data_IF_331913731666
#
_entry.id   IF_331913731666
#
_cell.length_a   1.000
_cell.length_b   1.000
_cell.length_c   1.000
_cell.angle_alpha   90.00
_cell.angle_beta   90.00
_cell.angle_gamma   90.00
#
_symmetry.space_group_name_H-M   'P 1'
#
loop_
_entity.id
_entity.type
_entity.pdbx_description
1 polymer ?
#
# COMPACT_ATOMS: atom_id res chain seq x y z
N UNK A 1 -34.95 0.97 -2.14
CA UNK A 1 -33.60 1.56 -2.17
C UNK A 1 -32.84 1.29 -3.60
N UNK A 2 -31.87 2.43 -4.29
CA UNK A 2 -30.96 2.18 -5.45
C UNK A 2 -30.18 1.03 -5.43
N UNK A 3 -29.72 0.60 -5.97
CA UNK A 3 -28.48 -0.25 -6.26
C UNK A 3 -27.12 0.09 -6.34
N UNK A 4 -26.78 1.37 -6.09
CA UNK A 4 -25.71 2.31 -5.68
C UNK A 4 -25.57 2.00 -4.30
N UNK A 5 -26.45 2.47 -3.47
CA UNK A 5 -26.74 2.57 -2.01
C UNK A 5 -26.33 1.42 -1.47
N UNK A 6 -27.00 -0.01 -1.91
CA UNK A 6 -26.40 -1.13 -1.31
C UNK A 6 -24.76 -1.42 -1.66
N UNK A 7 -24.12 -0.83 -2.95
CA UNK A 7 -22.79 -1.50 -2.79
C UNK A 7 -21.61 -0.81 -2.55
N UNK A 8 -22.40 0.46 -1.80
CA UNK A 8 -21.13 1.94 -1.67
C UNK A 8 -19.85 0.67 -0.60
N UNK A 9 -20.55 0.05 0.72
CA UNK A 9 -19.96 -0.82 1.47
C UNK A 9 -19.08 -1.71 0.97
N UNK A 10 -19.45 -2.11 -0.04
CA UNK A 10 -18.73 -3.24 -0.63
C UNK A 10 -17.59 -2.15 -1.47
N UNK A 11 -18.10 -1.63 -2.03
CA UNK A 11 -16.81 -1.01 -2.72
C UNK A 11 -15.82 -0.14 -2.22
N UNK A 12 -16.07 0.22 -0.73
CA UNK A 12 -15.35 0.95 0.32
C UNK A 12 -14.37 -0.57 0.81
N UNK A 13 -14.51 -1.28 0.88
CA UNK A 13 -14.34 -2.82 1.75
C UNK A 13 -12.89 -3.15 0.59
N UNK A 14 -13.51 -3.77 -0.58
CA UNK A 14 -12.89 -3.87 -1.53
C UNK A 14 -11.91 -2.92 -2.47
N UNK A 15 -12.31 -1.86 -2.15
CA UNK A 15 -10.96 -0.61 -2.92
C UNK A 15 -9.94 -0.62 -1.21
N UNK A 16 -10.25 -1.02 -0.07
CA UNK A 16 -8.95 -1.34 0.88
C UNK A 16 -8.26 -2.40 0.64
N UNK A 17 -8.82 -3.56 0.45
CA UNK A 17 -8.24 -4.43 0.42
C UNK A 17 -7.12 -4.51 -0.46
N UNK A 18 -7.93 -4.04 -2.05
CA UNK A 18 -7.43 -4.00 -3.12
C UNK A 18 -5.34 -2.66 -2.83
N UNK A 19 -5.83 -2.50 -2.45
CA UNK A 19 -4.82 -0.78 -1.98
C UNK A 19 -3.85 -1.96 -0.82
N UNK A 20 -4.12 -3.01 0.19
CA UNK A 20 -2.83 -3.38 0.59
C UNK A 20 -2.26 -4.32 -0.39
N UNK A 21 -3.09 -5.25 -1.29
CA UNK A 21 -2.41 -6.17 -1.84
C UNK A 21 -1.62 -5.45 -2.48
N UNK A 22 -1.85 -4.26 -3.23
CA UNK A 22 -1.20 -2.87 -4.24
C UNK A 22 0.05 -3.13 -3.36
N UNK A 23 0.23 -2.50 -1.81
CA UNK A 23 1.58 -2.30 -0.96
C UNK A 23 2.17 -3.48 -1.18
N UNK A 24 1.64 -4.83 -0.89
CA UNK A 24 2.21 -5.87 -0.89
C UNK A 24 3.24 -6.32 -1.70
N UNK A 25 2.40 -5.83 -3.32
CA UNK A 25 2.80 -6.31 -4.24
C UNK A 25 4.11 -5.66 -5.01
N UNK A 26 4.38 -3.98 -4.62
CA UNK A 26 4.99 -3.42 -4.65
C UNK A 26 6.37 -3.67 -3.57
N UNK A 27 6.35 -3.78 -2.41
CA UNK A 27 7.04 -4.75 -1.59
C UNK A 27 7.69 -5.54 -1.86
N UNK A 28 7.20 -6.77 -2.38
CA UNK A 28 7.55 -7.78 -2.92
C UNK A 28 8.46 -7.59 -4.15
N UNK A 29 8.22 -7.20 -5.17
CA UNK A 29 8.49 -6.75 -6.07
C UNK A 29 10.08 -5.90 -6.20
N UNK A 30 10.15 -4.94 -5.07
CA UNK A 30 11.22 -4.14 -4.48
C UNK A 30 12.16 -5.11 -3.94
N UNK A 31 11.84 -6.19 -3.30
CA UNK A 31 12.39 -7.40 -2.48
C UNK A 31 13.08 -8.08 -3.84
N UNK A 32 12.42 -8.46 -4.74
CA UNK A 32 12.51 -9.53 -5.29
C UNK A 32 14.30 -9.15 -6.38
N UNK A 33 14.02 -7.42 -6.69
CA UNK A 33 15.08 -7.01 -7.35
C UNK A 33 16.32 -6.77 -6.32
N UNK A 34 15.73 -6.35 -5.54
CA UNK A 34 17.28 -6.60 -4.55
C UNK A 34 17.96 -7.41 -4.14
N UNK A 35 17.29 -8.99 -4.32
CA UNK A 35 17.76 -9.79 -4.12
C UNK A 35 18.73 -10.28 -5.43
N UNK A 36 17.92 -9.58 -7.03
CA UNK A 36 18.41 -10.52 -8.16
C UNK A 36 19.20 -9.70 -8.80
N UNK A 37 20.03 -8.19 -7.81
CA UNK A 37 20.79 -7.48 -7.74
C UNK A 37 22.28 -7.44 -6.91
N UNK A 38 21.86 -8.64 -5.59
CA UNK A 38 22.96 -9.05 -4.62
C UNK A 38 23.08 -7.73 -4.07
N UNK A 39 21.92 -6.87 -3.68
CA UNK A 39 22.76 -4.95 -3.39
C UNK A 39 22.75 -5.89 -2.00
N UNK A 40 23.97 -5.56 -1.53
CA UNK A 40 24.36 -5.63 -0.03
C UNK A 40 25.40 -4.61 0.62
N UNK A 41 24.66 -4.05 1.71
CA UNK A 41 25.34 -2.85 1.96
C UNK A 41 25.88 -1.62 1.25
N UNK A 42 25.18 -1.67 -0.30
CA UNK A 42 25.13 -0.26 -0.76
C UNK A 42 24.13 0.80 -0.44
N UNK A 43 24.66 2.25 -1.13
CA UNK A 43 23.58 2.95 -1.08
C UNK A 43 22.55 2.89 -1.72
N UNK A 44 22.32 2.38 -3.09
CA UNK A 44 21.27 1.47 -3.41
C UNK A 44 20.69 0.41 -3.00
N UNK A 45 21.40 0.03 -2.09
CA UNK A 45 20.44 -0.61 -1.13
C UNK A 45 19.82 -0.14 -0.07
N UNK A 46 20.29 0.82 0.86
CA UNK A 46 19.70 1.66 1.58
C UNK A 46 18.47 2.26 1.10
N UNK A 47 18.06 2.72 -0.17
CA UNK A 47 17.66 3.44 -0.78
C UNK A 47 16.12 2.76 -1.40
N UNK A 48 16.19 1.27 -2.08
CA UNK A 48 15.23 0.47 -2.06
C UNK A 48 14.79 0.25 -0.78
N UNK A 49 15.32 -0.17 0.38
CA UNK A 49 14.66 0.09 1.59
C UNK A 49 14.10 0.94 2.11
N UNK A 50 14.32 2.08 2.16
CA UNK A 50 13.63 3.47 2.55
C UNK A 50 12.37 3.72 1.33
N UNK A 51 12.87 3.55 0.56
CA UNK A 51 10.99 3.84 -0.56
C UNK A 51 10.16 2.32 -0.32
N UNK A 52 10.41 1.00 0.11
CA UNK A 52 9.89 0.12 0.82
C UNK A 52 9.07 0.86 1.91
N UNK A 53 10.13 1.27 2.51
CA UNK A 53 9.31 1.68 3.92
C UNK A 53 9.05 2.93 3.42
N UNK A 54 8.56 4.16 2.41
CA UNK A 54 8.04 5.17 2.07
C UNK A 54 6.53 4.86 1.97
N UNK A 55 6.55 3.46 1.07
CA UNK A 55 4.83 3.28 0.32
C UNK A 55 4.55 2.61 1.36
N UNK A 56 5.35 1.93 2.09
CA UNK A 56 4.43 0.89 3.73
C UNK A 56 3.53 2.17 4.16
N UNK A 57 4.66 3.34 4.94
CA UNK A 57 3.99 4.51 5.37
C UNK A 57 2.46 5.38 4.90
N UNK A 58 3.09 5.65 3.47
CA UNK A 58 1.88 5.90 2.73
C UNK A 58 0.81 5.38 2.68
N UNK A 59 1.05 3.78 2.49
CA UNK A 59 -0.36 2.76 2.60
C UNK A 59 -1.25 3.15 3.87
N UNK A 60 -0.32 2.71 4.82
CA UNK A 60 -1.13 3.20 6.50
C UNK A 60 -2.17 4.40 6.38
N UNK A 61 -0.91 5.70 6.31
CA UNK A 61 -1.66 6.90 6.65
C UNK A 61 -2.93 6.96 4.80
N UNK A 62 -2.87 6.56 4.17
CA UNK A 62 -3.82 6.60 2.96
C UNK A 62 -4.97 5.55 3.85
N UNK A 63 -5.11 4.24 4.53
CA UNK A 63 -5.71 3.63 4.86
C UNK A 63 -6.37 4.38 6.31
N UNK A 64 -5.69 5.30 6.84
CA UNK A 64 -6.30 6.41 8.01
C UNK A 64 -7.11 6.71 7.30
N UNK A 65 -6.87 7.52 6.45
CA UNK A 65 -7.24 8.80 6.41
C UNK A 65 -9.19 8.16 5.18
N UNK A 66 -8.69 6.76 5.06
CA UNK A 66 -10.27 5.97 4.15
C UNK A 66 -11.07 5.58 5.85
N UNK A 67 -10.23 5.50 7.20
CA UNK A 67 -11.22 4.64 7.99
C UNK A 67 -11.61 5.79 9.11
N UNK A 68 -10.61 6.35 8.85
CA UNK A 68 -11.62 7.76 10.53
C UNK A 68 -12.49 8.84 9.78
N UNK A 69 -13.64 8.76 10.70
CA UNK A 69 -14.69 9.11 10.35
C UNK A 69 -14.10 11.07 9.97
N UNK A 70 -14.59 11.56 9.13
CA UNK A 70 -14.83 12.68 8.59
C UNK A 70 -15.72 13.88 9.56
N UNK A 71 -14.98 14.13 10.86
CA UNK A 71 -15.63 15.30 11.30
C UNK A 71 -16.04 15.83 10.68
N UNK A 72 -17.48 16.24 10.59
CA UNK A 72 -17.53 17.81 10.36
C UNK A 72 -17.75 18.97 11.19
#
# INVERSE_FOLDING_TARGET
MGTRASYLPWHTFLGIVILFLAICTAEMGLLQKFLQLGLFRNQEALLVNFTGLLILLFGISVGLTVVLPRSY
#
